data_IF_724611747155
#
_entry.id   IF_724611747155
#
_cell.length_a   1.000
_cell.length_b   1.000
_cell.length_c   1.000
_cell.angle_alpha   90.00
_cell.angle_beta   90.00
_cell.angle_gamma   90.00
#
_symmetry.space_group_name_H-M   'P 1'
#
loop_
_entity.id
_entity.type
_entity.pdbx_description
1 polymer ?
#
# COMPACT_ATOMS: atom_id res chain seq x y z
N UNK A 1 -10.81 -16.83 -26.72
CA UNK A 1 -10.37 -15.03 -25.65
C UNK A 1 -8.29 -15.40 -25.62
N UNK A 2 -8.13 -14.33 -26.18
CA UNK A 2 -6.43 -14.26 -26.29
C UNK A 2 -6.17 -14.15 -24.88
N UNK A 3 -5.07 -15.06 -24.41
CA UNK A 3 -3.79 -14.81 -23.52
C UNK A 3 -3.34 -13.64 -23.48
N UNK A 4 -3.56 -12.73 -22.32
CA UNK A 4 -2.66 -11.52 -23.11
C UNK A 4 -1.17 -11.61 -23.52
N UNK A 5 -0.92 -11.03 -24.81
CA UNK A 5 0.41 -11.25 -24.93
C UNK A 5 1.60 -10.31 -24.23
N UNK A 6 2.58 -10.75 -23.96
CA UNK A 6 3.82 -10.30 -23.05
C UNK A 6 4.23 -9.18 -23.93
N UNK A 7 4.06 -9.23 -25.76
CA UNK A 7 4.62 -8.64 -26.64
C UNK A 7 4.92 -7.46 -26.88
N UNK A 8 3.88 -6.34 -26.74
CA UNK A 8 3.64 -5.21 -27.05
C UNK A 8 4.11 -4.03 -26.26
N UNK A 9 4.19 -4.61 -24.87
CA UNK A 9 4.84 -3.50 -23.85
C UNK A 9 6.00 -4.25 -23.30
N UNK A 10 6.99 -4.92 -23.15
CA UNK A 10 7.52 -6.17 -22.37
C UNK A 10 9.00 -5.13 -21.75
N UNK A 11 8.12 -4.32 -20.35
CA UNK A 11 9.17 -4.80 -19.17
C UNK A 11 8.98 -4.20 -18.13
N UNK A 12 8.79 -6.26 -18.00
CA UNK A 12 8.36 -6.53 -16.47
C UNK A 12 10.00 -6.67 -16.05
N UNK A 13 9.48 -6.03 -14.73
CA UNK A 13 10.92 -5.57 -14.04
C UNK A 13 10.81 -6.25 -12.26
N UNK A 14 9.97 -7.04 -11.65
CA UNK A 14 9.91 -8.13 -10.51
C UNK A 14 8.75 -8.99 -10.82
N UNK A 15 8.99 -9.77 -10.27
CA UNK A 15 8.09 -10.82 -10.10
C UNK A 15 7.95 -11.37 -8.47
N UNK A 16 7.30 -11.58 -7.68
CA UNK A 16 7.14 -12.54 -6.66
C UNK A 16 6.10 -13.79 -6.84
N UNK A 17 6.88 -14.73 -6.32
CA UNK A 17 5.61 -16.62 -6.39
C UNK A 17 5.14 -16.80 -4.94
N UNK A 18 4.10 -17.09 -5.04
CA UNK A 18 3.66 -17.67 -3.35
C UNK A 18 2.62 -18.66 -4.08
N UNK A 19 2.81 -20.12 -3.33
CA UNK A 19 2.35 -21.20 -3.97
C UNK A 19 1.80 -21.48 -5.70
N UNK A 20 0.66 -21.41 -6.10
CA UNK A 20 0.03 -21.22 -7.42
C UNK A 20 -0.34 -20.03 -7.80
N UNK A 21 0.34 -18.74 -7.47
CA UNK A 21 0.20 -17.33 -7.85
C UNK A 21 1.48 -16.48 -8.26
N UNK A 22 1.49 -15.91 -9.60
CA UNK A 22 2.36 -15.26 -9.58
C UNK A 22 2.14 -14.02 -10.24
N UNK A 23 2.64 -12.83 -9.10
CA UNK A 23 2.47 -11.71 -8.93
C UNK A 23 3.47 -10.90 -9.87
N UNK A 24 3.17 -10.14 -11.34
CA UNK A 24 4.37 -9.68 -11.51
C UNK A 24 3.92 -8.24 -12.11
N UNK A 25 4.90 -7.09 -12.05
CA UNK A 25 5.02 -6.34 -12.46
C UNK A 25 5.65 -5.49 -13.45
N UNK A 26 5.06 -4.84 -14.10
CA UNK A 26 5.47 -4.31 -15.49
C UNK A 26 5.17 -2.48 -15.64
N UNK A 27 6.11 -2.00 -16.23
CA UNK A 27 6.46 -0.53 -15.91
C UNK A 27 5.39 0.05 -16.51
N UNK A 28 4.50 -0.29 -17.58
CA UNK A 28 3.72 -0.06 -18.27
C UNK A 28 2.26 -0.50 -18.28
N UNK A 29 2.13 -1.63 -17.75
CA UNK A 29 0.71 -2.64 -17.49
C UNK A 29 0.97 -2.20 -16.06
N UNK A 30 1.62 -2.31 -15.19
CA UNK A 30 1.23 -2.13 -13.75
C UNK A 30 1.23 -3.45 -12.85
N UNK A 31 0.30 -3.92 -12.10
CA UNK A 31 0.12 -4.94 -11.92
C UNK A 31 -0.35 -6.30 -12.56
N UNK A 32 -0.11 -7.91 -12.70
CA UNK A 32 -0.80 -8.71 -12.78
C UNK A 32 -0.57 -9.73 -11.96
N UNK A 33 -1.46 -10.65 -12.08
CA UNK A 33 -1.84 -11.63 -10.83
C UNK A 33 -1.92 -13.24 -12.01
N UNK A 34 -1.03 -14.10 -12.02
CA UNK A 34 -1.08 -15.11 -12.45
C UNK A 34 -1.96 -16.54 -11.77
N UNK A 35 -2.78 -17.27 -12.39
CA UNK A 35 -2.35 -18.51 -11.88
C UNK A 35 -1.53 -19.39 -12.78
N UNK A 36 -0.42 -20.15 -12.06
CA UNK A 36 0.71 -21.02 -12.27
C UNK A 36 0.33 -22.32 -11.63
N UNK A 37 -0.47 -23.01 -11.37
CA UNK A 37 -0.88 -24.32 -11.03
C UNK A 37 -0.53 -24.88 -12.04
N UNK A 38 -0.82 -25.05 -13.47
CA UNK A 38 -0.16 -25.41 -14.90
C UNK A 38 1.08 -25.04 -14.90
N UNK A 39 2.24 -24.75 -14.74
CA UNK A 39 3.32 -24.02 -14.86
C UNK A 39 3.78 -24.42 -16.63
N UNK A 40 2.60 -24.77 -17.32
CA UNK A 40 3.11 -25.17 -18.96
C UNK A 40 1.54 -24.14 -19.38
N UNK A 41 0.83 -23.59 -19.04
CA UNK A 41 -0.18 -22.78 -19.11
C UNK A 41 -0.77 -21.83 -18.08
N UNK A 42 0.31 -20.82 -18.11
CA UNK A 42 -0.02 -19.82 -16.95
C UNK A 42 -1.41 -18.79 -17.52
N UNK A 43 -2.21 -18.58 -16.20
CA UNK A 43 -3.37 -17.74 -17.12
C UNK A 43 -3.06 -16.16 -16.36
N UNK A 44 -3.28 -15.49 -16.71
CA UNK A 44 -3.88 -14.16 -16.23
C UNK A 44 -5.06 -13.66 -15.70
N UNK A 45 -5.32 -13.95 -14.43
CA UNK A 45 -6.67 -13.83 -13.47
C UNK A 45 -6.98 -12.85 -12.42
N UNK A 46 -6.00 -11.64 -12.78
CA UNK A 46 -6.23 -10.15 -12.40
C UNK A 46 -4.91 -9.13 -12.45
N UNK A 47 -5.14 -7.95 -12.62
CA UNK A 47 -4.94 -7.06 -12.75
C UNK A 47 -4.78 -5.26 -11.91
N UNK A 48 -4.07 -4.48 -12.25
CA UNK A 48 -4.23 -3.37 -11.86
C UNK A 48 -3.48 -2.14 -12.75
N UNK A 49 -4.03 -1.86 -13.59
CA UNK A 49 -3.25 -1.00 -14.50
C UNK A 49 -2.77 0.53 -13.78
N UNK A 50 -3.77 0.90 -12.69
CA UNK A 50 -3.38 2.34 -12.38
C UNK A 50 -2.29 2.60 -11.79
N UNK A 51 -1.22 1.28 -11.79
CA UNK A 51 -0.17 1.47 -11.12
C UNK A 51 1.03 1.80 -11.82
N UNK A 52 1.20 2.65 -12.17
CA UNK A 52 2.50 2.66 -13.36
C UNK A 52 3.41 2.89 -12.83
N UNK A 53 4.93 2.98 -13.77
CA UNK A 53 6.67 2.24 -13.57
C UNK A 53 6.78 1.85 -12.44
N UNK A 54 6.14 0.93 -12.67
CA UNK A 54 6.33 -0.32 -11.46
C UNK A 54 7.94 -1.17 -11.69
N UNK A 55 8.37 -1.15 -10.96
CA UNK A 55 10.14 -1.39 -10.69
C UNK A 55 10.79 -2.57 -9.93
N UNK A 56 9.74 -3.23 -9.29
CA UNK A 56 9.89 -4.12 -8.08
C UNK A 56 8.88 -4.82 -7.18
N UNK A 57 8.56 -5.80 -6.74
CA UNK A 57 7.47 -6.36 -6.03
C UNK A 57 8.33 -7.28 -4.90
N UNK A 58 7.26 -7.08 -3.84
CA UNK A 58 7.07 -8.09 -2.53
C UNK A 58 6.13 -8.75 -1.98
N UNK A 59 6.08 -9.75 -1.74
CA UNK A 59 4.39 -10.41 -1.23
C UNK A 59 4.88 -10.44 0.15
N UNK A 60 4.34 -10.40 1.35
CA UNK A 60 3.85 -10.64 2.29
C UNK A 60 2.57 -11.11 2.73
N UNK A 61 2.34 -12.07 3.10
CA UNK A 61 0.75 -12.75 3.57
C UNK A 61 0.18 -12.21 1.93
N UNK A 62 -1.23 -11.80 2.35
CA UNK A 62 -1.80 -11.25 0.82
C UNK A 62 -1.38 -9.96 0.76
N UNK A 63 -0.48 -9.40 0.91
CA UNK A 63 -0.46 -7.99 0.65
C UNK A 63 0.83 -7.76 -0.56
N UNK A 64 0.87 -7.28 -1.74
CA UNK A 64 1.56 -7.19 -2.57
C UNK A 64 2.53 -5.35 -2.11
N UNK A 65 3.44 -5.17 -1.85
CA UNK A 65 4.14 -4.03 -2.02
C UNK A 65 4.81 -3.51 -3.40
N UNK A 66 4.48 -2.67 -3.98
CA UNK A 66 5.05 -2.30 -5.43
C UNK A 66 5.35 -1.25 -5.29
N UNK A 67 6.89 -1.36 -5.86
CA UNK A 67 7.53 -0.21 -5.61
C UNK A 67 7.62 0.69 -7.06
N UNK A 68 7.44 1.67 -6.98
CA UNK A 68 7.24 2.23 -8.54
C UNK A 68 8.16 3.73 -8.75
N UNK A 69 7.87 4.25 -9.50
CA UNK A 69 9.17 5.53 -9.57
C UNK A 69 8.87 6.75 -8.63
N UNK A 70 7.83 7.13 -8.21
CA UNK A 70 7.09 8.11 -7.18
C UNK A 70 6.71 7.49 -6.04
N UNK A 71 5.89 6.07 -5.52
CA UNK A 71 5.35 5.74 -4.48
C UNK A 71 5.39 4.15 -4.25
N UNK A 72 5.33 4.12 -2.84
CA UNK A 72 5.51 2.39 -2.38
C UNK A 72 3.57 2.18 -2.55
N UNK A 73 2.98 1.18 -3.23
CA UNK A 73 1.88 0.81 -3.49
C UNK A 73 1.63 -0.07 -1.94
N UNK A 74 0.40 -0.28 -1.54
CA UNK A 74 0.36 -1.92 -0.96
C UNK A 74 -1.39 -2.56 -2.12
N UNK A 75 -1.29 -3.33 -1.89
CA UNK A 75 -2.23 -4.11 -2.84
C UNK A 75 -2.37 -5.36 -1.84
N UNK A 76 -3.91 -5.02 -1.79
CA UNK A 76 -4.47 -6.52 -0.93
C UNK A 76 -4.70 -7.19 -2.62
N UNK A 77 -4.42 -8.80 -2.42
CA UNK A 77 -4.27 -10.00 -3.34
C UNK A 77 -4.72 -10.97 -2.73
N UNK A 78 -5.89 -10.71 -1.82
CA UNK A 78 -7.02 -12.15 -0.90
C UNK A 78 -7.63 -12.58 -1.76
N UNK A 79 -7.85 -11.77 -3.12
CA UNK A 79 -8.87 -12.49 -3.82
C UNK A 79 -7.99 -12.21 -5.08
N UNK A 80 -7.07 -13.04 -5.33
CA UNK A 80 -6.57 -12.50 -6.79
C UNK A 80 -7.29 -11.93 -7.81
N UNK A 81 -8.04 -12.61 -8.50
CA UNK A 81 -9.09 -11.98 -9.52
C UNK A 81 -9.59 -10.78 -9.20
N UNK A 82 -9.42 -9.76 -7.76
CA UNK A 82 -9.74 -8.45 -7.52
C UNK A 82 -8.87 -8.07 -6.76
N UNK A 83 -7.86 -7.64 -7.38
CA UNK A 83 -6.66 -6.55 -6.54
C UNK A 83 -7.20 -5.54 -6.30
N UNK A 84 -6.66 -4.88 -5.00
CA UNK A 84 -6.94 -3.64 -4.33
C UNK A 84 -6.45 -3.07 -4.07
N UNK A 85 -5.93 -1.72 -4.29
CA UNK A 85 -5.14 -0.87 -3.86
C UNK A 85 -5.71 -0.81 -2.15
N UNK A 86 -5.10 -0.83 -1.00
CA UNK A 86 -4.95 -0.58 0.36
C UNK A 86 -4.47 0.51 0.55
N UNK A 87 -3.42 1.25 0.17
CA UNK A 87 -2.81 1.93 0.63
C UNK A 87 -1.16 2.63 -0.42
N UNK A 88 -0.17 4.07 0.10
CA UNK A 88 0.58 4.35 -0.54
C UNK A 88 1.66 5.42 0.39
N UNK A 89 2.51 4.99 -0.19
CA UNK A 89 3.53 5.71 0.75
C UNK A 89 4.04 6.82 -0.92
N UNK A 90 4.25 8.42 -0.20
CA UNK A 90 4.98 9.20 -1.38
C UNK A 90 6.77 8.75 -1.04
N UNK A 91 7.24 8.36 -2.02
CA UNK A 91 9.51 8.24 -1.72
C UNK A 91 9.78 9.57 -2.63
N UNK A 92 11.46 9.65 -1.91
CA UNK A 92 12.19 10.61 -3.27
C UNK A 92 12.89 9.23 -4.34
N UNK A 93 13.06 10.39 -5.21
CA UNK A 93 13.76 9.70 -5.86
C UNK A 93 13.55 8.39 -7.03
N UNK A 94 14.21 7.51 -7.91
CA UNK A 94 14.01 6.68 -8.87
C UNK A 94 14.57 5.22 -8.41
N UNK A 95 13.71 4.76 -7.32
CA UNK A 95 14.13 3.52 -6.56
C UNK A 95 13.66 2.22 -7.72
N UNK A 96 14.84 1.54 -7.90
CA UNK A 96 15.33 0.18 -8.75
C UNK A 96 14.57 -1.11 -7.84
N UNK A 97 15.00 -1.12 -6.71
CA UNK A 97 14.49 -2.74 -6.12
C UNK A 97 14.73 -2.01 -4.79
N UNK A 98 13.98 -2.45 -3.47
CA UNK A 98 13.85 -2.65 -1.90
C UNK A 98 13.78 -4.03 -1.28
N UNK A 99 13.86 -3.78 0.11
CA UNK A 99 13.38 -5.04 0.78
C UNK A 99 12.72 -4.08 2.21
N UNK A 100 11.95 -5.30 2.68
CA UNK A 100 11.01 -4.72 3.90
C UNK A 100 11.34 -5.44 5.11
N UNK A 101 11.51 -4.88 6.12
CA UNK A 101 12.36 -5.29 7.64
C UNK A 101 11.49 -4.07 8.43
N UNK A 102 11.01 -5.23 9.22
CA UNK A 102 9.69 -5.01 10.33
C UNK A 102 9.35 -3.72 10.12
N UNK A 103 8.62 -4.02 8.98
CA UNK A 103 7.26 -3.28 8.25
C UNK A 103 8.20 -1.82 7.94
N UNK A 104 8.97 -1.71 7.59
CA UNK A 104 10.09 -0.43 7.29
C UNK A 104 10.27 -0.51 5.61
N UNK A 105 10.32 -0.23 4.80
CA UNK A 105 11.10 -0.33 2.98
C UNK A 105 12.09 0.29 3.27
N UNK A 106 13.37 -0.69 2.73
CA UNK A 106 14.53 -0.22 2.68
C UNK A 106 15.14 0.14 1.20
N UNK A 107 14.81 0.83 0.55
CA UNK A 107 14.98 1.42 -0.92
C UNK A 107 16.14 1.63 -1.50
N UNK A 108 17.01 0.95 -2.36
CA UNK A 108 17.93 1.35 -3.55
C UNK A 108 18.19 2.49 -4.15
N UNK A 109 17.77 3.92 -4.35
CA UNK A 109 17.77 4.56 -5.40
C UNK A 109 18.79 5.36 -5.78
N UNK A 110 18.74 5.89 -6.85
CA UNK A 110 19.61 5.69 -7.80
C UNK A 110 20.25 7.77 -7.66
N UNK A 111 19.64 8.21 -6.87
CA UNK A 111 20.14 9.53 -6.48
C UNK A 111 20.18 9.39 -5.10
N UNK A 112 19.67 8.94 -4.02
CA UNK A 112 19.67 9.36 -2.75
C UNK A 112 20.33 8.15 -2.10
N UNK A 113 21.17 7.07 -2.36
CA UNK A 113 21.76 6.12 -2.09
C UNK A 113 21.00 5.23 -1.21
N UNK A 114 20.14 5.21 0.08
CA UNK A 114 19.46 3.77 0.69
C UNK A 114 18.43 5.38 1.48
N UNK A 115 17.15 4.65 1.20
CA UNK A 115 15.88 5.61 1.19
C UNK A 115 14.89 4.50 2.51
N UNK A 116 15.17 5.11 3.76
CA UNK A 116 13.62 3.88 4.71
C UNK A 116 12.52 4.58 5.08
N UNK A 117 11.31 4.09 4.55
CA UNK A 117 9.97 4.30 4.55
C UNK A 117 9.33 3.31 4.99
N UNK A 118 8.41 3.88 6.45
CA UNK A 118 7.03 2.92 6.32
C UNK A 118 6.14 2.26 5.45
N UNK A 119 5.74 1.60 5.85
CA UNK A 119 5.35 0.78 4.72
C UNK A 119 3.49 1.11 4.90
N UNK A 120 2.45 1.28 4.20
CA UNK A 120 1.16 1.44 4.66
C UNK A 120 0.40 -0.06 5.03
N UNK A 121 -0.25 0.11 6.07
CA UNK A 121 -0.86 -0.81 6.56
C UNK A 121 -1.83 -0.66 7.14
N UNK A 122 -2.91 -2.18 6.71
CA UNK A 122 -4.25 -1.34 7.34
C UNK A 122 -4.63 -2.04 8.56
N UNK A 123 -5.33 -0.56 9.07
CA UNK A 123 -5.50 -1.11 10.61
C UNK A 123 -6.80 -1.84 11.30
N UNK A 124 -6.31 -2.85 11.88
CA UNK A 124 -7.23 -3.70 12.05
C UNK A 124 -7.99 -3.87 13.33
N UNK A 125 -7.56 -3.09 14.09
CA UNK A 125 -8.32 -2.18 15.37
C UNK A 125 -9.45 -1.47 15.16
N UNK A 126 -10.92 -1.86 14.89
CA UNK A 126 -11.64 -1.02 14.98
C UNK A 126 -12.76 -1.67 15.62
N UNK A 127 -13.10 -0.13 16.60
CA UNK A 127 -14.06 -0.42 17.64
C UNK A 127 -15.30 0.61 17.13
N UNK A 128 -16.57 0.14 17.33
CA UNK A 128 -17.24 0.78 16.77
C UNK A 128 -18.07 1.19 18.10
N UNK A 129 -18.39 2.71 18.25
CA UNK A 129 -18.88 2.90 19.65
C UNK A 129 -20.35 3.46 19.55
N UNK A 130 -20.35 3.89 18.61
CA UNK A 130 -22.03 4.36 17.71
C UNK A 130 -22.09 4.40 16.24
N UNK A 131 -23.03 4.58 15.89
CA UNK A 131 -23.58 4.85 14.53
C UNK A 131 -22.41 5.74 13.58
N UNK A 132 -21.68 6.75 14.53
CA UNK A 132 -20.99 8.11 13.93
C UNK A 132 -19.98 8.34 14.58
N UNK A 133 -19.21 6.91 15.50
CA UNK A 133 -18.10 7.24 16.19
C UNK A 133 -17.36 6.02 16.21
N UNK A 134 -15.90 5.83 15.62
CA UNK A 134 -15.23 5.13 15.40
C UNK A 134 -14.07 5.10 16.58
N UNK A 135 -13.73 4.01 17.31
CA UNK A 135 -12.31 3.96 18.09
C UNK A 135 -11.23 3.49 16.94
N UNK A 136 -10.42 3.88 17.21
CA UNK A 136 -9.09 2.63 16.09
C UNK A 136 -7.98 3.17 16.84
N UNK A 137 -6.90 1.92 17.22
CA UNK A 137 -5.86 2.11 18.11
C UNK A 137 -4.48 2.50 16.56
N UNK A 138 -4.60 3.35 16.83
CA UNK A 138 -3.10 3.13 15.30
C UNK A 138 -1.74 2.85 16.28
N UNK A 139 -0.94 2.28 15.14
CA UNK A 139 0.03 1.62 15.75
C UNK A 139 1.59 2.55 15.83
N UNK A 140 2.04 1.89 17.09
CA UNK A 140 3.17 3.37 17.03
C UNK A 140 4.00 3.34 15.63
N UNK A 141 4.28 4.61 15.64
CA UNK A 141 5.30 4.82 14.33
C UNK A 141 6.78 4.48 14.72
N UNK A 142 7.25 3.83 14.09
CA UNK A 142 8.78 3.18 14.24
C UNK A 142 9.98 4.44 13.42
N UNK A 143 9.50 5.24 12.56
CA UNK A 143 10.18 6.39 12.57
C UNK A 143 9.42 8.06 12.94
N UNK A 144 10.24 8.72 12.85
CA UNK A 144 9.82 10.19 12.97
C UNK A 144 9.08 10.19 11.48
N UNK A 145 7.94 10.88 11.58
CA UNK A 145 7.32 11.61 9.84
C UNK A 145 6.24 11.72 10.44
N UNK A 146 5.43 12.31 8.68
CA UNK A 146 4.01 12.61 8.52
C UNK A 146 3.44 11.41 8.58
N UNK A 147 2.58 10.73 9.19
CA UNK A 147 1.29 9.95 8.52
C UNK A 147 -0.09 10.18 8.14
N UNK A 148 -0.51 9.38 6.62
CA UNK A 148 -1.76 9.58 6.42
C UNK A 148 -2.72 8.77 7.01
N UNK A 149 -3.45 9.08 7.47
CA UNK A 149 -5.01 7.80 7.53
C UNK A 149 -6.16 8.47 6.35
N UNK A 150 -5.84 6.97 5.70
CA UNK A 150 -6.66 6.74 4.56
C UNK A 150 -7.91 6.42 5.39
N UNK A 151 -9.20 6.61 4.98
CA UNK A 151 -10.63 5.73 5.24
C UNK A 151 -11.15 5.42 3.79
N UNK A 152 -10.70 4.26 3.89
CA UNK A 152 -11.70 3.74 2.13
C UNK A 152 -13.31 3.64 2.84
N UNK A 153 -13.97 3.83 1.91
CA UNK A 153 -15.53 3.58 1.73
C UNK A 153 -15.62 2.70 0.55
N UNK A 154 -16.53 1.61 1.27
CA UNK A 154 -17.13 0.85 0.28
C UNK A 154 -18.51 0.89 -0.34
N UNK A 155 -18.98 2.07 0.18
CA UNK A 155 -20.38 3.05 -0.78
C UNK A 155 -20.48 4.15 -0.36
N UNK A 156 -21.21 5.24 -0.88
CA UNK A 156 -21.48 6.29 -0.64
C UNK A 156 -21.03 7.29 0.36
N UNK A 157 -20.08 8.16 0.28
CA UNK A 157 -20.19 9.69 0.99
C UNK A 157 -18.71 10.33 1.15
N UNK A 158 -18.19 11.19 0.58
CA UNK A 158 -17.26 11.37 0.13
C UNK A 158 -16.49 11.95 1.63
N UNK A 159 -15.44 11.27 2.14
CA UNK A 159 -14.60 11.78 3.66
C UNK A 159 -13.57 12.45 2.79
N UNK A 160 -12.96 12.92 3.30
CA UNK A 160 -11.44 13.98 3.03
C UNK A 160 -10.34 13.31 3.81
N UNK A 161 -9.29 12.65 2.85
CA UNK A 161 -8.11 11.78 3.91
C UNK A 161 -7.23 12.63 5.17
N UNK A 162 -7.68 12.62 6.16
CA UNK A 162 -6.61 13.08 6.99
C UNK A 162 -5.07 12.51 7.79
N UNK A 163 -4.36 14.02 7.59
CA UNK A 163 -3.52 13.88 7.76
C UNK A 163 -3.25 14.09 9.22
N UNK A 164 -1.92 13.29 9.71
CA UNK A 164 -1.73 13.02 11.57
C UNK A 164 -0.45 13.12 10.96
N UNK A 165 -0.13 13.96 12.17
CA UNK A 165 1.65 14.37 12.60
C UNK A 165 1.55 13.16 13.39
N UNK A 166 2.33 12.17 13.59
CA UNK A 166 2.26 11.04 14.92
C UNK A 166 4.16 10.92 15.22
N UNK A 167 4.39 11.26 16.61
CA UNK A 167 5.75 10.85 16.80
C UNK A 167 5.91 9.63 17.68
N UNK A 168 6.82 8.53 17.74
CA UNK A 168 6.87 7.50 18.70
C UNK A 168 6.49 7.47 20.25
N UNK A 169 6.31 8.67 20.53
CA UNK A 169 5.36 8.97 21.80
C UNK A 169 4.07 9.05 22.44
N UNK A 170 3.04 9.10 21.40
CA UNK A 170 1.79 9.28 21.05
C UNK A 170 1.05 8.22 20.90
N UNK A 171 0.07 7.58 21.56
CA UNK A 171 -0.36 6.57 21.47
C UNK A 171 -2.11 6.41 20.98
N UNK A 172 -2.43 7.34 20.78
CA UNK A 172 -4.34 7.18 20.29
C UNK A 172 -4.64 8.48 20.05
N UNK A 173 -5.87 8.68 18.80
CA UNK A 173 -6.31 9.59 18.33
C UNK A 173 -7.59 8.87 18.25
N UNK A 174 -8.97 9.94 18.67
CA UNK A 174 -10.37 9.30 18.14
C UNK A 174 -10.47 10.23 16.76
N UNK A 175 -11.53 9.84 16.53
CA UNK A 175 -12.03 10.08 15.17
C UNK A 175 -13.57 9.97 14.87
N UNK A 176 -14.09 11.63 14.84
CA UNK A 176 -15.37 11.67 14.54
C UNK A 176 -15.85 11.75 13.09
N UNK A 177 -16.46 10.28 12.63
CA UNK A 177 -17.34 10.11 11.28
C UNK A 177 -17.73 11.07 10.57
N UNK A 178 -18.37 12.36 11.15
CA UNK A 178 -18.68 13.45 10.83
C UNK A 178 -18.27 14.87 11.21
N UNK A 179 -16.41 15.36 11.70
CA UNK A 179 -15.71 16.22 11.73
C UNK A 179 -14.52 15.87 11.10
N UNK A 180 -14.39 16.12 10.31
CA UNK A 180 -13.48 16.62 9.54
C UNK A 180 -12.76 17.62 9.52
N UNK A 181 -13.22 18.67 10.78
CA UNK A 181 -13.11 19.44 11.75
C UNK A 181 -12.78 19.61 12.96
N UNK A 182 -11.81 19.05 13.38
CA UNK A 182 -11.07 19.75 14.73
C UNK A 182 -9.27 19.86 14.76
N UNK A 183 -9.00 21.07 14.52
CA UNK A 183 -7.59 21.43 15.27
C UNK A 183 -7.20 20.28 16.36
N UNK A 184 -5.81 19.92 16.60
CA UNK A 184 -5.01 19.60 17.85
C UNK A 184 -5.15 20.91 18.47
N UNK A 185 -5.57 21.75 19.56
CA UNK A 185 -5.56 22.33 20.70
C UNK A 185 -4.64 21.48 21.61
N UNK A 186 -3.53 21.28 22.02
CA UNK A 186 -3.00 20.57 23.04
C UNK A 186 -3.97 21.49 24.23
N UNK A 187 -3.98 21.02 25.44
CA UNK A 187 -4.11 21.66 26.48
C UNK A 187 -3.10 21.49 27.15
N UNK A 188 -2.45 22.97 27.73
CA UNK A 188 -1.38 23.51 28.82
C UNK A 188 -2.27 24.37 29.44
N UNK A 189 -2.56 23.74 31.23
CA UNK A 189 -3.26 23.88 32.29
C UNK A 189 -2.06 24.97 32.52
N UNK A 190 -2.67 26.23 32.89
CA UNK A 190 -2.37 26.98 34.55
C UNK A 190 -3.99 27.53 34.47
#
# INVERSE_FOLDING_TARGET
MSAFDFDEYNRSEGIVISESIAVVVDSYIGLQILDISDPTQPQVIGSLESISYATDVILRDNIAYILTGQYIYAVDISIPSSPVIIGNVRKPGDGRNFKIIDNIAYIADYYSGLVSLPLPAEIQSKNLIDETTLSINLPTPKIDGTYILKVLKTMIIMMRPLSIFARPSKKSLLLNALKARQVMKTSQSV
#
